data_IF_248575840929
#
_entry.id   IF_248575840929
#
_cell.length_a   1.000
_cell.length_b   1.000
_cell.length_c   1.000
_cell.angle_alpha   90.00
_cell.angle_beta   90.00
_cell.angle_gamma   90.00
#
_symmetry.space_group_name_H-M   'P 1'
#
loop_
_entity.id
_entity.type
_entity.pdbx_description
1 polymer ?
#
# COMPACT_ATOMS: atom_id res chain seq x y z
N UNK A 1 -18.77 -8.36 17.83
CA UNK A 1 -18.93 -6.84 17.17
C UNK A 1 -18.47 -6.90 16.60
N UNK A 2 -18.56 -6.08 15.00
CA UNK A 2 -17.79 -5.54 13.71
C UNK A 2 -17.86 -4.23 14.03
N UNK A 3 -16.47 -3.93 14.82
CA UNK A 3 -16.47 -2.07 14.47
C UNK A 3 -16.44 -1.74 13.26
N UNK A 4 -17.07 -0.70 12.38
CA UNK A 4 -16.63 -0.05 11.29
C UNK A 4 -15.82 0.63 11.00
N UNK A 5 -14.48 0.06 10.40
CA UNK A 5 -13.13 0.64 10.21
C UNK A 5 -13.14 2.38 9.44
N UNK A 6 -12.18 2.90 10.27
CA UNK A 6 -12.79 4.29 10.30
C UNK A 6 -12.74 5.04 9.28
N UNK A 7 -12.21 4.33 8.15
CA UNK A 7 -12.24 4.75 6.75
C UNK A 7 -13.56 4.96 6.40
N UNK A 8 -14.61 3.73 6.54
CA UNK A 8 -15.79 3.71 6.14
C UNK A 8 -16.84 4.66 7.01
N UNK A 9 -16.58 5.05 8.30
CA UNK A 9 -17.56 5.53 9.05
C UNK A 9 -17.73 6.91 8.94
N UNK A 10 -17.26 7.84 7.54
CA UNK A 10 -17.80 8.83 6.92
C UNK A 10 -18.82 8.27 6.10
N UNK A 11 -18.76 7.66 5.79
CA UNK A 11 -19.65 6.97 4.19
C UNK A 11 -20.85 6.42 5.04
N UNK A 12 -20.74 5.48 5.94
CA UNK A 12 -21.94 4.87 6.85
C UNK A 12 -22.50 6.45 7.88
N UNK A 13 -21.89 7.33 7.95
CA UNK A 13 -22.47 8.09 8.96
C UNK A 13 -23.31 9.20 7.63
N UNK A 14 -22.82 9.31 6.41
CA UNK A 14 -23.71 10.23 5.56
C UNK A 14 -24.39 9.52 5.01
N UNK A 15 -24.70 8.32 4.70
CA UNK A 15 -25.81 7.41 4.30
C UNK A 15 -27.11 7.14 5.41
N UNK A 16 -26.38 7.31 7.34
CA UNK A 16 -27.34 7.07 7.97
C UNK A 16 -28.62 8.23 7.77
N UNK A 17 -27.74 9.38 7.68
CA UNK A 17 -28.10 11.12 7.61
C UNK A 17 -29.20 10.74 6.30
N UNK A 18 -28.75 10.79 5.25
CA UNK A 18 -29.73 10.43 4.13
C UNK A 18 -30.76 9.45 4.24
N UNK A 19 -30.76 8.64 5.16
CA UNK A 19 -31.76 7.45 5.16
C UNK A 19 -32.60 8.19 6.25
N UNK A 20 -32.24 9.22 7.72
CA UNK A 20 -33.47 9.55 8.05
C UNK A 20 -33.57 11.09 7.09
N UNK A 21 -33.65 11.32 6.16
CA UNK A 21 -34.35 11.85 5.18
C UNK A 21 -34.16 13.43 4.94
N UNK A 22 -32.43 13.85 5.72
CA UNK A 22 -31.85 15.22 5.60
C UNK A 22 -31.42 15.80 4.47
N UNK A 23 -31.25 14.76 3.48
CA UNK A 23 -30.79 14.92 2.23
C UNK A 23 -31.59 15.78 1.05
N UNK A 24 -32.38 16.19 1.22
CA UNK A 24 -33.42 16.95 0.71
C UNK A 24 -32.88 18.13 -0.29
N UNK A 25 -32.34 18.76 0.68
CA UNK A 25 -31.67 20.41 0.33
C UNK A 25 -30.41 20.54 1.16
N UNK A 26 -29.07 21.32 0.67
CA UNK A 26 -28.52 21.45 1.27
C UNK A 26 -28.52 22.35 2.65
N UNK A 27 -29.47 23.44 2.94
CA UNK A 27 -29.91 23.88 4.06
C UNK A 27 -30.18 23.33 4.98
N UNK A 28 -31.03 21.94 5.07
CA UNK A 28 -31.66 21.01 5.59
C UNK A 28 -30.57 20.30 6.33
N UNK A 29 -29.72 19.84 5.11
CA UNK A 29 -28.74 18.73 5.69
C UNK A 29 -27.54 19.87 7.03
N UNK A 30 -27.30 21.10 5.96
CA UNK A 30 -26.12 21.55 6.93
C UNK A 30 -26.70 22.06 8.06
N UNK A 31 -28.21 22.48 8.55
CA UNK A 31 -28.98 22.19 9.90
C UNK A 31 -28.75 21.52 10.74
N UNK A 32 -28.66 20.47 10.23
CA UNK A 32 -29.07 18.93 11.13
C UNK A 32 -27.41 18.55 11.27
N UNK A 33 -26.53 18.82 10.45
CA UNK A 33 -24.72 18.62 11.05
C UNK A 33 -25.00 19.48 11.86
N UNK A 34 -25.25 20.80 12.31
CA UNK A 34 -24.86 21.68 13.02
C UNK A 34 -25.62 21.47 14.31
N UNK A 35 -26.79 20.94 14.07
CA UNK A 35 -27.75 20.42 15.37
C UNK A 35 -27.31 19.06 16.22
N UNK A 36 -26.29 18.12 15.53
CA UNK A 36 -25.28 17.34 15.95
C UNK A 36 -24.20 17.83 16.40
N UNK A 37 -23.55 18.42 15.53
CA UNK A 37 -21.68 19.11 16.73
C UNK A 37 -22.57 20.00 17.74
N UNK A 38 -23.46 20.85 18.12
CA UNK A 38 -24.19 21.36 19.36
C UNK A 38 -24.44 20.39 20.06
N UNK A 39 -24.87 19.07 20.13
CA UNK A 39 -25.33 18.42 20.55
C UNK A 39 -23.95 17.31 21.36
N UNK A 40 -22.85 17.62 20.55
CA UNK A 40 -22.00 16.46 21.02
C UNK A 40 -20.96 17.62 21.65
N UNK A 41 -21.56 19.08 21.44
CA UNK A 41 -20.40 20.38 21.94
C UNK A 41 -21.24 20.04 23.79
N UNK A 42 -22.59 20.50 23.80
CA UNK A 42 -23.11 20.32 24.77
C UNK A 42 -22.94 19.28 25.72
N UNK A 43 -22.75 18.18 25.38
CA UNK A 43 -22.42 16.78 26.38
C UNK A 43 -20.77 16.70 26.50
N UNK A 44 -20.32 17.17 26.03
CA UNK A 44 -18.55 17.74 26.22
C UNK A 44 -18.63 18.47 27.71
N UNK A 45 -19.49 19.74 27.39
CA UNK A 45 -19.64 20.79 28.32
C UNK A 45 -20.04 19.83 29.86
N UNK A 46 -21.06 19.48 29.74
CA UNK A 46 -22.19 18.81 30.66
C UNK A 46 -20.56 17.34 31.13
N UNK A 47 -19.94 17.02 30.70
CA UNK A 47 -18.94 15.94 31.31
C UNK A 47 -20.03 14.61 31.05
N UNK A 48 -20.57 14.16 29.89
CA UNK A 48 -21.42 13.20 29.34
C UNK A 48 -20.76 12.76 28.43
N UNK A 49 -19.94 13.10 28.05
CA UNK A 49 -18.67 12.43 27.53
C UNK A 49 -17.35 13.38 27.46
N UNK A 50 -16.29 12.28 27.48
CA UNK A 50 -14.57 13.00 27.64
C UNK A 50 -14.21 13.26 26.66
N UNK A 51 -14.48 14.73 26.54
CA UNK A 51 -13.97 15.17 25.27
C UNK A 51 -12.53 15.55 24.83
N UNK A 52 -11.67 15.70 24.05
CA UNK A 52 -10.47 16.06 23.87
C UNK A 52 -10.91 17.51 23.45
N UNK A 53 -9.59 18.04 23.23
CA UNK A 53 -9.41 19.26 22.38
C UNK A 53 -9.66 18.82 20.92
N UNK A 54 -10.47 19.88 20.01
CA UNK A 54 -10.48 19.67 18.92
C UNK A 54 -9.03 20.13 18.18
N UNK A 55 -8.27 18.74 18.02
CA UNK A 55 -7.12 18.97 17.31
C UNK A 55 -7.89 18.95 15.84
N UNK A 56 -7.29 19.98 15.07
CA UNK A 56 -7.16 20.22 13.73
C UNK A 56 -6.25 18.99 12.93
N UNK A 57 -5.35 18.23 13.61
CA UNK A 57 -4.20 17.44 13.45
C UNK A 57 -4.93 16.26 12.52
N UNK A 58 -4.45 15.98 11.21
CA UNK A 58 -4.63 14.84 10.13
C UNK A 58 -3.98 13.32 10.57
N UNK A 59 -3.36 13.68 12.08
CA UNK A 59 -3.09 12.14 12.67
C UNK A 59 -3.71 12.18 13.90
N UNK A 60 -4.10 10.71 14.02
CA UNK A 60 -5.11 10.33 15.11
C UNK A 60 -3.99 10.39 16.54
N UNK A 61 -4.44 10.70 17.84
CA UNK A 61 -4.00 10.57 19.15
C UNK A 61 -3.05 9.60 19.01
N UNK A 62 -1.63 9.56 19.96
CA UNK A 62 -1.07 8.63 20.10
C UNK A 62 -1.53 7.71 21.04
N UNK A 63 -1.48 6.49 21.41
CA UNK A 63 -1.81 5.71 22.43
C UNK A 63 -0.97 4.49 22.65
N UNK A 64 -0.36 4.77 24.13
CA UNK A 64 0.65 3.63 24.43
C UNK A 64 0.38 2.07 24.22
N UNK A 65 -1.06 1.95 23.99
CA UNK A 65 -0.93 0.46 23.37
C UNK A 65 -0.21 0.22 22.12
N UNK A 66 -0.62 1.23 21.47
CA UNK A 66 0.24 1.28 19.93
C UNK A 66 1.66 0.74 20.01
N UNK A 67 2.53 0.97 20.92
CA UNK A 67 3.85 0.67 20.71
C UNK A 67 4.44 -0.34 20.86
N UNK A 68 3.25 -1.27 21.61
CA UNK A 68 3.77 -2.89 21.01
C UNK A 68 2.74 -3.34 19.81
N UNK A 69 2.73 -2.33 19.04
CA UNK A 69 1.94 -3.03 18.03
C UNK A 69 2.90 -2.43 16.76
N UNK A 70 3.88 -1.20 17.16
CA UNK A 70 4.85 -0.83 15.82
C UNK A 70 5.56 -1.81 14.94
N UNK A 71 6.36 -2.13 16.26
CA UNK A 71 7.51 -2.86 15.67
C UNK A 71 7.48 -4.25 14.90
N UNK A 72 6.27 -5.55 15.30
CA UNK A 72 5.21 -6.36 14.80
C UNK A 72 4.73 -6.26 13.76
N UNK A 73 3.68 -4.79 13.46
CA UNK A 73 3.22 -4.59 12.08
C UNK A 73 4.36 -4.00 11.41
N UNK A 74 5.46 -3.35 11.52
CA UNK A 74 6.53 -2.52 10.92
C UNK A 74 6.89 -3.88 10.04
N UNK A 75 7.12 -4.97 10.69
CA UNK A 75 8.06 -6.53 10.20
C UNK A 75 7.21 -7.03 9.45
N UNK A 76 5.38 -6.95 9.68
CA UNK A 76 4.64 -7.63 8.63
C UNK A 76 4.97 -6.66 7.16
N UNK A 77 4.41 -5.33 7.41
CA UNK A 77 4.61 -4.77 6.27
C UNK A 77 6.06 -4.68 5.01
N UNK A 78 6.79 -4.56 5.92
CA UNK A 78 8.19 -4.21 5.33
C UNK A 78 8.59 -5.66 4.53
N UNK A 79 7.62 -6.80 5.39
CA UNK A 79 8.36 -8.16 4.67
C UNK A 79 7.71 -8.16 3.68
N UNK A 80 6.05 -7.83 3.30
CA UNK A 80 5.03 -8.70 2.73
C UNK A 80 5.51 -6.83 0.91
N UNK A 81 6.33 -5.49 1.97
CA UNK A 81 6.99 -5.14 0.76
C UNK A 81 7.88 -5.51 -0.13
N UNK A 82 8.52 -6.81 0.62
CA UNK A 82 10.00 -7.07 0.12
C UNK A 82 9.28 -8.43 -1.11
N UNK A 83 8.50 -9.41 0.12
CA UNK A 83 8.39 -10.85 -0.58
C UNK A 83 7.15 -10.44 -1.79
N UNK A 84 6.66 -9.47 -1.94
CA UNK A 84 5.60 -9.15 -2.92
C UNK A 84 4.43 -10.68 -2.47
N UNK A 85 4.35 -10.86 -1.69
CA UNK A 85 3.29 -11.57 -0.74
C UNK A 85 1.65 -11.03 -0.59
N UNK A 86 0.85 -11.55 -1.42
CA UNK A 86 -0.62 -11.78 -1.29
C UNK A 86 -0.82 -11.12 -2.72
N UNK A 87 -0.06 -11.10 -4.12
CA UNK A 87 -0.41 -10.97 -4.96
C UNK A 87 -1.11 -11.84 -5.82
N UNK A 88 -2.36 -11.78 -5.29
CA UNK A 88 -3.45 -12.53 -6.38
C UNK A 88 -4.55 -11.97 -7.07
N UNK A 89 -4.29 -12.67 -8.76
CA UNK A 89 -5.25 -11.49 -9.38
C UNK A 89 -6.46 -12.47 -9.66
N UNK A 90 -6.65 -13.23 -8.76
CA UNK A 90 -8.16 -14.26 -8.59
C UNK A 90 -8.99 -13.21 -7.80
N UNK A 91 -9.90 -13.27 -8.62
CA UNK A 91 -11.15 -12.34 -8.12
C UNK A 91 -12.60 -13.45 -7.64
N UNK A 92 -11.95 -14.50 -7.50
CA UNK A 92 -13.56 -15.24 -7.60
C UNK A 92 -14.01 -15.28 -5.14
N UNK A 93 -15.50 -14.83 -5.74
CA UNK A 93 -15.82 -14.37 -4.52
C UNK A 93 -15.79 -13.03 -4.38
N UNK A 94 -15.51 -12.05 -4.91
CA UNK A 94 -15.48 -10.05 -5.68
C UNK A 94 -16.79 -9.77 -6.21
N UNK A 95 -17.78 -9.71 -5.93
CA UNK A 95 -18.88 -9.49 -6.54
C UNK A 95 -18.69 -7.77 -6.38
N UNK A 96 -19.51 -6.95 -7.53
CA UNK A 96 -19.86 -5.92 -7.52
C UNK A 96 -21.40 -6.07 -6.57
N UNK A 97 -20.98 -5.35 -5.58
CA UNK A 97 -22.88 -4.85 -4.89
C UNK A 97 -23.12 -3.82 -4.65
N UNK A 98 -24.28 -3.28 -4.37
CA UNK A 98 -25.28 -2.04 -4.57
C UNK A 98 -26.77 -1.89 -5.17
N UNK A 99 -27.23 -1.08 -4.77
CA UNK A 99 -28.52 -1.17 -5.30
C UNK A 99 -28.58 -1.10 -6.97
N UNK A 100 -29.52 -1.85 -7.93
CA UNK A 100 -29.88 -2.32 -8.65
C UNK A 100 -30.33 -1.16 -9.94
N UNK A 101 -30.47 0.52 -9.26
CA UNK A 101 -30.61 1.56 -10.38
C UNK A 101 -28.81 2.00 -10.21
N UNK A 102 -28.04 2.05 -9.06
CA UNK A 102 -26.93 2.07 -9.08
C UNK A 102 -25.94 1.62 -9.87
N UNK A 103 -26.00 0.12 -9.86
CA UNK A 103 -25.10 -0.44 -10.70
C UNK A 103 -25.73 -0.64 -12.31
N UNK A 104 -26.69 -0.33 -12.46
CA UNK A 104 -26.80 0.08 -14.35
C UNK A 104 -26.59 1.56 -14.35
N UNK A 105 -26.35 2.47 -13.30
CA UNK A 105 -26.11 3.64 -13.97
C UNK A 105 -24.68 3.72 -14.09
N UNK A 106 -23.78 2.73 -13.51
CA UNK A 106 -22.36 2.30 -13.31
C UNK A 106 -21.82 1.67 -14.88
N UNK A 107 -22.51 0.50 -15.08
CA UNK A 107 -22.61 0.37 -16.70
C UNK A 107 -22.64 1.17 -17.73
N UNK A 108 -23.86 1.57 -17.25
CA UNK A 108 -24.12 2.88 -18.52
C UNK A 108 -23.36 4.22 -18.49
N UNK A 109 -23.07 4.21 -17.48
CA UNK A 109 -21.98 5.25 -17.72
C UNK A 109 -20.17 5.24 -18.24
N UNK A 110 -19.98 4.01 -17.19
CA UNK A 110 -18.56 3.93 -17.33
C UNK A 110 -18.08 3.06 -18.76
N UNK A 111 -19.07 2.18 -19.26
CA UNK A 111 -19.22 1.16 -20.35
C UNK A 111 -18.53 0.11 -19.61
N UNK A 112 -18.41 -0.42 -18.54
CA UNK A 112 -17.75 -1.47 -17.82
C UNK A 112 -18.92 -2.29 -17.16
N UNK A 113 -18.63 -4.01 -17.36
CA UNK A 113 -19.54 -4.66 -17.16
C UNK A 113 -19.38 -5.04 -15.69
N UNK A 114 -20.04 -4.80 -14.77
CA UNK A 114 -20.20 -5.46 -13.22
C UNK A 114 -20.26 -6.88 -13.38
N UNK A 115 -19.48 -7.12 -12.24
CA UNK A 115 -19.01 -8.38 -11.80
C UNK A 115 -20.42 -9.08 -10.67
N UNK A 116 -20.82 -10.16 -11.46
CA UNK A 116 -22.53 -10.56 -11.08
C UNK A 116 -21.98 -11.41 -10.33
N UNK A 117 -22.83 -11.30 -8.79
CA UNK A 117 -22.90 -12.78 -8.31
C UNK A 117 -23.78 -13.42 -8.32
N UNK A 118 -24.31 -13.53 -9.52
CA UNK A 118 -25.64 -14.88 -10.12
C UNK A 118 -24.85 -15.63 -10.31
N UNK A 119 -24.80 -17.41 -10.46
CA UNK A 119 -23.79 -17.86 -10.94
C UNK A 119 -24.07 -18.16 -12.19
N UNK A 120 -25.64 -18.05 -12.66
CA UNK A 120 -26.59 -18.21 -13.71
C UNK A 120 -26.23 -17.37 -15.21
N UNK A 121 -25.87 -16.33 -14.63
CA UNK A 121 -25.52 -14.88 -15.47
C UNK A 121 -24.01 -15.14 -15.59
N UNK A 122 -23.28 -15.12 -14.71
CA UNK A 122 -21.96 -15.67 -14.82
C UNK A 122 -21.61 -17.05 -15.96
N UNK A 123 -22.45 -18.04 -15.57
CA UNK A 123 -22.29 -19.25 -16.66
C UNK A 123 -23.29 -18.92 -18.13
N UNK A 124 -23.80 -18.35 -18.40
CA UNK A 124 -24.49 -17.54 -19.66
C UNK A 124 -23.64 -16.53 -20.31
N UNK A 125 -22.42 -16.54 -19.91
CA UNK A 125 -21.03 -16.00 -20.91
C UNK A 125 -20.64 -17.15 -21.96
N UNK A 126 -20.28 -16.25 -22.88
CA UNK A 126 -19.58 -17.04 -24.44
C UNK A 126 -18.22 -17.87 -23.81
N UNK A 127 -18.15 -19.43 -24.22
CA UNK A 127 -16.89 -20.11 -23.36
C UNK A 127 -15.71 -19.56 -23.63
N UNK A 128 -15.56 -18.97 -25.17
CA UNK A 128 -14.52 -17.81 -25.28
C UNK A 128 -14.06 -16.73 -24.00
N UNK A 129 -14.98 -15.86 -23.94
CA UNK A 129 -14.77 -14.96 -22.74
C UNK A 129 -14.57 -16.04 -21.40
N UNK A 130 -15.04 -16.88 -21.06
CA UNK A 130 -14.43 -17.31 -19.82
C UNK A 130 -13.22 -18.10 -19.94
N UNK A 131 -12.79 -18.54 -21.23
CA UNK A 131 -11.42 -18.88 -21.30
C UNK A 131 -10.50 -18.23 -20.88
N UNK A 132 -10.65 -17.07 -21.73
CA UNK A 132 -9.69 -15.68 -22.20
C UNK A 132 -9.17 -14.97 -20.55
N UNK A 133 -10.76 -15.54 -19.86
CA UNK A 133 -10.03 -14.39 -18.36
C UNK A 133 -9.84 -15.78 -17.20
N UNK A 134 -10.02 -17.20 -17.80
CA UNK A 134 -9.14 -18.31 -17.10
C UNK A 134 -8.18 -17.98 -16.92
N UNK A 135 -7.47 -18.23 -18.54
CA UNK A 135 -5.98 -17.67 -18.70
C UNK A 135 -5.31 -16.52 -18.56
N UNK A 136 -6.04 -15.45 -18.60
CA UNK A 136 -5.50 -14.20 -17.65
C UNK A 136 -5.51 -14.22 -16.35
N UNK A 137 -5.96 -14.80 -15.58
CA UNK A 137 -6.08 -14.67 -14.14
C UNK A 137 -4.55 -16.05 -13.99
N UNK A 138 -4.53 -16.89 -15.03
CA UNK A 138 -3.48 -18.11 -14.79
C UNK A 138 -2.41 -17.56 -14.82
N UNK A 139 -1.90 -16.39 -16.46
CA UNK A 139 -0.52 -15.44 -16.47
C UNK A 139 -0.70 -14.60 -15.33
N UNK A 140 -2.03 -13.93 -14.89
CA UNK A 140 -1.22 -12.80 -13.68
C UNK A 140 -0.60 -13.81 -12.24
N UNK A 141 -1.15 -14.71 -12.00
CA UNK A 141 -1.01 -15.51 -10.86
C UNK A 141 0.50 -16.10 -11.20
N UNK A 142 0.77 -16.65 -12.12
CA UNK A 142 2.19 -16.87 -12.39
C UNK A 142 3.26 -16.10 -12.33
N UNK A 143 3.33 -14.79 -12.65
CA UNK A 143 3.63 -13.71 -13.09
C UNK A 143 3.90 -13.44 -11.38
N UNK A 144 2.44 -13.31 -10.59
CA UNK A 144 2.53 -12.92 -9.04
C UNK A 144 3.94 -13.73 -8.38
N UNK A 145 3.21 -15.04 -8.81
CA UNK A 145 4.54 -16.29 -8.07
C UNK A 145 5.81 -16.31 -8.31
N UNK A 146 6.01 -15.67 -9.86
CA UNK A 146 7.36 -15.32 -9.93
C UNK A 146 8.32 -14.45 -9.60
N UNK A 147 7.52 -13.05 -8.83
CA UNK A 147 8.26 -12.53 -8.58
C UNK A 147 8.20 -12.65 -7.07
N UNK A 148 7.06 -13.00 -6.38
CA UNK A 148 7.03 -13.57 -5.10
C UNK A 148 8.36 -14.33 -4.62
N UNK A 149 8.37 -15.42 -5.65
CA UNK A 149 10.05 -16.50 -5.41
C UNK A 149 11.21 -15.70 -5.84
N UNK A 150 11.25 -14.95 -6.98
CA UNK A 150 12.66 -14.23 -7.72
C UNK A 150 13.17 -12.80 -6.43
N UNK A 151 12.42 -12.05 -6.24
CA UNK A 151 12.79 -10.64 -5.63
C UNK A 151 13.26 -11.05 -4.05
N UNK A 152 12.77 -11.77 -3.08
CA UNK A 152 13.23 -12.12 -1.85
C UNK A 152 14.71 -12.35 -1.87
N UNK A 153 14.74 -12.93 -2.39
CA UNK A 153 16.50 -13.91 -2.77
C UNK A 153 17.27 -12.74 -2.86
N UNK A 154 16.58 -12.50 -4.42
CA UNK A 154 17.59 -10.88 -4.98
C UNK A 154 17.79 -9.67 -4.15
N UNK A 155 17.05 -9.48 -3.25
CA UNK A 155 16.74 -8.18 -2.59
C UNK A 155 17.69 -8.26 -0.97
N UNK A 156 18.06 -9.83 -0.67
CA UNK A 156 19.01 -10.23 0.29
C UNK A 156 20.26 -10.31 -0.50
N UNK A 157 20.40 -10.71 -1.53
CA UNK A 157 21.38 -10.85 -2.22
C UNK A 157 22.12 -9.31 -3.25
N UNK A 158 21.58 -8.08 -3.31
CA UNK A 158 21.42 -6.52 -3.31
C UNK A 158 21.28 -6.05 -1.52
N UNK A 159 21.58 -6.42 -0.38
CA UNK A 159 21.70 -5.80 0.53
C UNK A 159 22.39 -6.08 1.52
N UNK A 160 23.36 -7.75 1.03
CA UNK A 160 24.12 -7.93 1.49
C UNK A 160 25.20 -7.32 0.39
N UNK A 161 25.64 -7.37 -0.66
CA UNK A 161 26.18 -6.59 -2.16
C UNK A 161 26.14 -4.80 -1.01
N UNK A 162 25.23 -4.04 -1.02
CA UNK A 162 25.62 -2.50 -0.43
C UNK A 162 26.47 -2.62 1.21
N UNK A 163 25.93 -4.07 1.53
CA UNK A 163 26.69 -3.78 3.04
C UNK A 163 28.64 -3.74 2.75
N UNK A 164 28.37 -4.98 1.53
CA UNK A 164 29.94 -4.87 1.08
C UNK A 164 30.89 -3.83 0.45
N UNK A 165 29.96 -3.06 -0.34
CA UNK A 165 30.32 -1.63 -1.08
C UNK A 165 30.59 -0.50 0.27
N UNK A 166 29.68 -0.23 1.00
CA UNK A 166 29.88 0.58 2.28
C UNK A 166 31.06 -0.08 2.91
N UNK A 167 31.20 -1.13 3.46
CA UNK A 167 32.35 -1.92 4.15
C UNK A 167 33.47 -1.46 3.02
N UNK A 168 33.70 -1.41 2.26
CA UNK A 168 34.88 -1.47 1.57
C UNK A 168 35.14 -0.06 0.99
N UNK A 169 34.07 1.28 0.72
CA UNK A 169 34.16 2.03 1.07
C UNK A 169 34.85 2.90 2.19
N UNK A 170 34.10 2.28 3.42
CA UNK A 170 34.21 2.65 4.54
C UNK A 170 36.06 2.64 5.01
N UNK A 171 36.35 1.25 4.78
CA UNK A 171 37.71 0.31 4.92
C UNK A 171 38.95 1.49 4.22
N UNK A 172 38.51 2.10 2.51
CA UNK A 172 39.31 2.15 1.96
C UNK A 172 39.17 3.85 2.31
N UNK A 173 38.62 4.50 3.08
CA UNK A 173 38.03 5.77 2.91
C UNK A 173 37.77 6.45 1.94
N UNK A 174 37.05 5.96 0.50
CA UNK A 174 36.95 6.26 -0.40
C UNK A 174 35.44 6.72 -0.69
N UNK A 175 35.02 7.59 -1.20
CA UNK A 175 33.68 8.64 -1.65
C UNK A 175 32.91 7.10 -1.80
N UNK A 176 31.89 6.60 -1.40
CA UNK A 176 30.73 6.00 -1.83
C UNK A 176 30.51 6.36 -3.66
N UNK A 177 30.22 5.50 -4.47
CA UNK A 177 29.95 5.55 -5.40
C UNK A 177 28.32 6.24 -5.64
N UNK A 178 27.85 6.81 -7.10
CA UNK A 178 26.76 7.34 -7.19
C UNK A 178 25.71 6.06 -6.67
N UNK A 179 25.72 4.49 -7.52
CA UNK A 179 25.21 4.03 -7.13
C UNK A 179 25.05 3.52 -5.54
N UNK A 180 25.84 2.84 -4.69
CA UNK A 180 25.80 3.23 -3.42
C UNK A 180 24.79 4.13 -3.04
N UNK A 181 24.94 5.44 -3.17
CA UNK A 181 24.29 6.29 -2.67
C UNK A 181 22.88 6.47 -3.27
N UNK A 182 22.46 5.97 -4.48
CA UNK A 182 21.08 5.91 -4.64
C UNK A 182 20.22 4.45 -4.42
N UNK A 183 21.67 3.20 -3.88
CA UNK A 183 20.66 2.18 -3.16
C UNK A 183 20.59 2.69 -1.85
N UNK A 184 20.86 2.97 -1.00
CA UNK A 184 21.01 4.13 -0.07
C UNK A 184 19.77 4.45 0.33
N UNK A 185 19.42 6.09 -0.74
CA UNK A 185 18.19 6.20 -0.85
C UNK A 185 17.35 5.74 -1.20
N UNK A 186 17.11 4.53 -2.44
CA UNK A 186 16.01 3.70 -2.51
C UNK A 186 15.52 2.60 -0.55
N UNK A 187 16.52 2.26 0.04
CA UNK A 187 16.44 1.66 1.11
C UNK A 187 15.70 2.16 1.83
N UNK A 188 16.43 3.28 2.20
CA UNK A 188 15.77 4.95 3.20
C UNK A 188 14.18 5.42 2.40
N UNK A 189 13.96 5.25 0.85
CA UNK A 189 12.87 5.10 0.58
C UNK A 189 11.66 4.28 1.13
N UNK A 190 12.11 2.69 0.83
CA UNK A 190 11.38 1.92 1.22
C UNK A 190 11.04 1.48 2.64
N UNK A 191 12.09 2.19 3.72
CA UNK A 191 11.81 1.80 5.08
C UNK A 191 10.85 3.46 5.52
N UNK A 192 11.13 4.42 4.95
CA UNK A 192 9.78 5.58 4.89
C UNK A 192 8.92 5.11 4.67
N UNK A 193 8.49 4.68 3.80
CA UNK A 193 7.60 4.29 3.50
C UNK A 193 6.58 3.37 4.27
N UNK A 194 7.59 2.24 4.53
CA UNK A 194 7.05 1.06 5.14
C UNK A 194 6.60 1.66 6.75
N UNK A 195 7.34 2.80 7.75
CA UNK A 195 7.02 3.21 8.56
C UNK A 195 5.11 4.02 8.60
N UNK A 196 5.37 4.96 7.36
CA UNK A 196 4.44 5.91 7.26
C UNK A 196 3.23 4.76 6.88
N UNK A 197 2.96 3.69 6.15
CA UNK A 197 2.39 2.84 6.40
C UNK A 197 1.72 1.82 7.43
N UNK A 198 3.00 1.77 8.21
CA UNK A 198 2.67 1.25 9.78
C UNK A 198 1.54 2.09 10.60
N UNK A 199 2.04 3.20 10.49
CA UNK A 199 1.16 4.36 11.23
C UNK A 199 -0.09 3.69 10.42
N UNK A 200 -0.48 4.35 9.24
CA UNK A 200 -1.44 4.27 8.64
C UNK A 200 -2.58 2.91 9.21
N UNK A 201 -2.03 1.47 8.93
CA UNK A 201 -2.39 0.52 9.46
C UNK A 201 -2.67 0.42 11.01
N UNK A 202 -1.66 1.20 12.35
CA UNK A 202 -2.42 0.75 13.71
C UNK A 202 -3.90 2.16 13.64
N UNK A 203 -3.31 2.98 12.90
CA UNK A 203 -3.84 4.19 13.42
C UNK A 203 -5.80 4.48 12.58
N UNK A 204 -5.74 3.73 11.28
CA UNK A 204 -6.67 4.04 10.90
C UNK A 204 -7.59 3.13 9.32
N UNK A 205 -6.83 1.99 9.45
CA UNK A 205 -7.57 1.00 8.86
C UNK A 205 -6.25 0.42 7.84
N UNK A 206 -6.28 -1.61 8.38
CA UNK A 206 -5.67 -2.73 7.50
C UNK A 206 -5.33 -2.80 5.95
N UNK A 207 -6.16 -2.05 5.35
CA UNK A 207 -6.45 -2.19 3.58
C UNK A 207 -5.02 -1.61 3.09
N UNK A 208 -3.96 -1.66 3.51
CA UNK A 208 -2.99 -0.66 3.04
C UNK A 208 -2.18 -1.33 1.63
N UNK A 209 -2.79 -2.05 0.83
CA UNK A 209 -2.58 -3.18 -0.24
C UNK A 209 -2.06 -2.02 -1.24
N UNK A 210 -2.82 -1.00 -1.45
CA UNK A 210 -3.01 0.16 -2.94
C UNK A 210 -1.69 1.09 -2.25
N UNK A 211 -1.47 1.36 -1.11
CA UNK A 211 -0.27 2.42 -0.89
C UNK A 211 0.98 1.53 -0.92
N UNK A 212 0.71 0.47 -0.72
CA UNK A 212 2.06 -0.27 -0.87
C UNK A 212 2.89 -0.43 -2.22
N UNK A 213 1.66 -0.41 -3.28
CA UNK A 213 2.32 -0.34 -4.49
C UNK A 213 3.30 0.93 -5.36
N UNK A 214 4.07 1.93 -4.24
CA UNK A 214 4.72 2.80 -4.20
C UNK A 214 5.96 2.36 -4.05
N UNK A 215 6.16 0.71 -3.05
CA UNK A 215 7.26 0.60 -2.51
C UNK A 215 8.18 -0.55 -3.62
N UNK A 216 7.09 -1.22 -4.83
CA UNK A 216 7.33 -1.97 -5.32
C UNK A 216 8.41 -1.75 -6.61
N UNK A 217 8.39 -0.52 -7.08
CA UNK A 217 9.09 0.17 -8.02
C UNK A 217 10.68 0.72 -7.37
N UNK A 218 10.56 1.03 -5.90
CA UNK A 218 11.60 1.62 -5.36
C UNK A 218 12.51 -0.09 -4.95
N UNK A 219 12.15 -1.38 -4.84
CA UNK A 219 12.67 -2.53 -4.66
C UNK A 219 13.12 -2.75 -5.52
N UNK A 220 12.74 -2.63 -6.91
CA UNK A 220 13.74 -3.15 -8.01
C UNK A 220 14.66 -2.39 -8.60
N UNK A 221 14.73 -0.85 -8.39
CA UNK A 221 15.66 -0.05 -8.41
C UNK A 221 16.86 -0.13 -7.47
N UNK A 222 16.31 -0.51 -6.05
CA UNK A 222 17.52 -0.79 -4.80
C UNK A 222 18.12 -2.15 -5.36
N UNK A 223 17.28 -3.40 -5.93
CA UNK A 223 18.23 -4.94 -6.31
C UNK A 223 18.73 -4.22 -7.56
N UNK A 224 18.53 -3.29 -8.76
CA UNK A 224 19.54 -3.04 -9.77
C UNK A 224 20.46 -2.29 -9.62
N UNK A 225 20.52 -0.85 -8.82
CA UNK A 225 21.28 -0.54 -8.29
C UNK A 225 22.54 -1.03 -7.33
N UNK A 226 22.16 -2.01 -6.16
CA UNK A 226 22.94 -2.74 -5.54
C UNK A 226 23.94 -3.39 -6.13
N UNK A 227 23.24 -4.35 -7.14
CA UNK A 227 23.89 -5.15 -7.56
C UNK A 227 24.91 -4.85 -8.74
N UNK A 228 24.84 -3.57 -9.62
CA UNK A 228 25.91 -3.03 -10.10
C UNK A 228 26.85 -2.35 -9.64
N UNK A 229 26.52 -1.79 -8.63
CA UNK A 229 27.40 -1.40 -7.80
C UNK A 229 28.52 -2.30 -7.06
N UNK A 230 28.20 -3.87 -6.27
CA UNK A 230 29.26 -4.61 -6.02
C UNK A 230 29.59 -5.34 -7.53
N UNK A 231 28.93 -5.27 -8.55
CA UNK A 231 29.29 -5.52 -9.78
C UNK A 231 31.04 -4.93 -10.36
N UNK A 232 30.45 -3.42 -10.20
CA UNK A 232 31.65 -2.29 -10.36
C UNK A 232 32.82 -3.00 -9.56
N UNK A 233 32.50 -2.78 -8.59
CA UNK A 233 33.64 -3.12 -7.39
C UNK A 233 34.49 -4.13 -7.38
N UNK A 234 33.52 -5.38 -7.80
CA UNK A 234 34.33 -6.82 -8.18
C UNK A 234 35.06 -6.59 -9.71
N UNK A 235 34.56 -5.67 -10.67
CA UNK A 235 35.42 -5.48 -12.02
C UNK A 235 36.61 -4.66 -11.71
N UNK A 236 36.56 -3.89 -10.79
CA UNK A 236 37.68 -2.97 -10.15
C UNK A 236 38.86 -3.79 -9.40
N UNK A 237 38.53 -4.95 -9.01
CA UNK A 237 39.14 -5.81 -8.16
C UNK A 237 40.19 -6.28 -9.10
N UNK A 238 39.67 -7.00 -10.03
CA UNK A 238 40.08 -8.03 -11.19
C UNK A 238 41.37 -7.20 -12.40
N UNK A 239 40.77 -5.63 -12.41
CA UNK A 239 41.97 -4.78 -13.03
C UNK A 239 43.53 -5.11 -12.22
N UNK A 240 44.68 -5.61 -12.68
CA UNK A 240 45.76 -5.53 -12.23
C UNK A 240 46.40 -4.13 -12.09
N UNK A 241 47.44 -3.47 -11.15
CA UNK A 241 47.94 -2.21 -11.77
C UNK A 241 48.65 -2.32 -13.08
N UNK A 242 49.44 -2.76 -13.46
CA UNK A 242 49.92 -2.86 -14.55
C UNK A 242 49.33 -2.75 -16.44
N UNK A 243 47.98 -2.00 -16.07
CA UNK A 243 47.85 -1.42 -17.43
C UNK A 243 48.17 0.03 -17.65
N UNK A 244 49.16 0.47 -18.37
CA UNK A 244 49.77 1.46 -18.38
C UNK A 244 48.81 2.43 -19.29
N UNK A 245 47.90 2.19 -20.21
CA UNK A 245 47.51 2.83 -21.14
C UNK A 245 45.84 3.33 -21.17
N UNK A 246 45.87 4.32 -20.04
CA UNK A 246 44.69 4.66 -19.63
C UNK A 246 44.59 6.05 -19.16
N UNK A 247 45.85 6.66 -19.47
CA UNK A 247 45.54 8.60 -18.91
C UNK A 247 45.64 9.28 -20.73
N UNK A 248 45.12 8.48 -21.75
CA UNK A 248 45.18 9.67 -23.06
C UNK A 248 43.87 9.12 -23.27
#
# INVERSE_FOLDING_TARGET
TKDLPAAFFIWAFRDAVAAAGHYRNSADTMAYYESIGRQIDAACEDGRLDCRPRFTDLIPPWHQEFNKLLLPTWWSVFKRIVSFDECSADTAGRFSWGPGKIMMLYETVTREKLRTSKPAVWRSSPGYHRHLNKEKIRILNDIGKFYSRIVPPLFIAAFIALLCSLGTSLYKRFLPSWACIFSLSALGGITALSVILTLVAITSYSEITRAMQAAYPMVMFFIIASLYDAWRLWRRRGARPDDPERWE
#
